data_IF_291790061057
#
_entry.id   IF_291790061057
#
_cell.length_a   1.000
_cell.length_b   1.000
_cell.length_c   1.000
_cell.angle_alpha   90.00
_cell.angle_beta   90.00
_cell.angle_gamma   90.00
#
_symmetry.space_group_name_H-M   'P 1'
#
loop_
_entity.id
_entity.type
_entity.pdbx_description
1 polymer ?
#
# COMPACT_ATOMS: atom_id res chain seq x y z
N UNK A 1 0.41 -11.32 24.77
CA UNK A 1 -0.15 -9.87 24.46
C UNK A 1 0.32 -9.32 23.19
N UNK A 2 0.89 -9.76 21.86
CA UNK A 2 1.21 -9.79 20.75
C UNK A 2 -0.24 -10.16 19.96
N UNK A 3 -0.65 -10.87 19.80
CA UNK A 3 -1.82 -11.91 18.78
C UNK A 3 -2.84 -10.90 18.81
N UNK A 4 -3.35 -9.93 20.12
CA UNK A 4 -4.63 -9.16 20.35
C UNK A 4 -4.27 -7.55 19.53
N UNK A 5 -3.20 -7.36 19.27
CA UNK A 5 -2.71 -6.11 18.67
C UNK A 5 -3.15 -6.40 17.02
N UNK A 6 -2.65 -7.51 16.75
CA UNK A 6 -2.00 -7.94 15.49
C UNK A 6 -3.50 -8.50 14.81
N UNK A 7 -4.64 -9.20 15.36
CA UNK A 7 -5.78 -9.21 15.01
C UNK A 7 -6.69 -8.02 14.73
N UNK A 8 -7.00 -7.04 15.69
CA UNK A 8 -6.83 -5.81 15.68
C UNK A 8 -6.78 -4.43 14.58
N UNK A 9 -5.42 -4.74 13.60
CA UNK A 9 -5.07 -4.05 12.91
C UNK A 9 -5.64 -4.56 11.72
N UNK A 10 -5.34 -6.05 11.73
CA UNK A 10 -5.62 -6.73 10.35
C UNK A 10 -7.41 -6.45 10.20
N UNK A 11 -8.21 -6.55 11.56
CA UNK A 11 -9.75 -5.98 11.11
C UNK A 11 -9.60 -4.74 10.59
N UNK A 12 -8.77 -3.52 11.42
CA UNK A 12 -8.71 -2.36 10.63
C UNK A 12 -8.99 -2.41 9.19
N UNK A 13 -7.85 -2.93 9.15
CA UNK A 13 -7.42 -2.73 7.58
C UNK A 13 -8.42 -3.29 6.80
N UNK A 14 -8.91 -4.75 7.09
CA UNK A 14 -10.20 -4.98 6.24
C UNK A 14 -11.27 -4.27 6.06
N UNK A 15 -11.59 -3.37 7.16
CA UNK A 15 -12.63 -2.55 7.44
C UNK A 15 -12.31 -1.44 6.62
N UNK A 16 -11.21 -0.67 6.47
CA UNK A 16 -10.15 0.22 6.30
C UNK A 16 -10.68 0.12 4.13
N UNK A 17 -10.00 -0.96 3.71
CA UNK A 17 -10.38 -1.77 2.36
C UNK A 17 -11.60 -1.53 2.24
N UNK A 18 -12.48 -2.10 2.60
CA UNK A 18 -14.26 -2.14 2.38
C UNK A 18 -14.30 -0.44 2.25
N UNK A 19 -13.99 0.45 3.09
CA UNK A 19 -14.22 2.05 3.05
C UNK A 19 -13.80 2.16 1.52
N UNK A 20 -12.51 1.91 1.42
CA UNK A 20 -12.17 2.73 0.39
C UNK A 20 -12.39 2.13 -1.14
N UNK A 21 -13.03 0.81 -1.55
CA UNK A 21 -13.86 0.43 -2.61
C UNK A 21 -14.91 0.65 -2.36
N UNK A 22 -15.49 0.77 -1.64
CA UNK A 22 -16.99 1.65 -1.85
C UNK A 22 -16.49 2.79 -2.29
N UNK A 23 -15.86 3.71 -1.88
CA UNK A 23 -15.34 4.90 -1.87
C UNK A 23 -15.01 4.90 -3.75
N UNK A 24 -14.41 4.53 -4.30
CA UNK A 24 -14.02 4.24 -5.23
C UNK A 24 -15.31 3.66 -6.56
N UNK A 25 -15.82 2.84 -5.79
CA UNK A 25 -17.13 2.66 -6.42
C UNK A 25 -18.41 3.69 -6.78
N UNK A 26 -18.16 4.11 -5.80
CA UNK A 26 -19.45 5.62 -5.25
C UNK A 26 -19.10 6.27 -6.55
N UNK A 27 -17.64 6.98 -6.98
CA UNK A 27 -16.54 7.52 -7.76
C UNK A 27 -17.04 7.14 -9.37
N UNK A 28 -16.96 6.03 -9.56
CA UNK A 28 -17.20 5.25 -10.71
C UNK A 28 -15.69 5.04 -11.30
N UNK A 29 -14.82 4.78 -10.46
CA UNK A 29 -13.53 4.22 -10.61
C UNK A 29 -13.65 2.68 -10.75
N UNK A 30 -13.42 2.08 -11.64
CA UNK A 30 -13.26 0.62 -11.86
C UNK A 30 -11.86 -0.15 -11.61
N UNK A 31 -10.52 0.95 -11.49
CA UNK A 31 -9.13 0.87 -11.41
C UNK A 31 -8.44 1.52 -10.85
N UNK A 32 -7.83 1.38 -9.77
CA UNK A 32 -6.67 2.29 -9.15
C UNK A 32 -5.08 1.14 -9.47
N UNK A 33 -4.45 2.45 -9.76
CA UNK A 33 -3.17 1.80 -9.25
C UNK A 33 -2.33 2.10 -8.98
N UNK A 34 -1.30 1.78 -7.79
CA UNK A 34 -0.74 2.71 -7.03
C UNK A 34 0.95 2.02 -7.64
N UNK A 35 2.05 2.73 -7.94
CA UNK A 35 3.46 2.68 -7.95
C UNK A 35 3.93 2.77 -6.62
N UNK A 36 4.91 2.16 -6.35
CA UNK A 36 6.20 2.51 -4.94
C UNK A 36 7.15 2.19 -5.21
N UNK A 37 7.87 3.01 -5.02
CA UNK A 37 9.56 2.87 -5.25
C UNK A 37 10.49 3.19 -3.48
N UNK A 38 11.63 1.96 -3.18
CA UNK A 38 11.95 2.30 -2.26
C UNK A 38 13.91 1.90 -2.84
N UNK A 39 14.61 2.57 -1.76
CA UNK A 39 16.08 2.52 -2.18
C UNK A 39 16.73 2.86 -0.67
N UNK A 40 17.76 1.66 -0.18
CA UNK A 40 18.62 2.64 0.77
C UNK A 40 17.73 2.31 2.29
N UNK A 41 17.43 3.28 2.88
CA UNK A 41 16.61 2.93 3.92
C UNK A 41 15.07 3.74 3.94
N UNK A 42 14.72 4.23 2.51
CA UNK A 42 13.82 5.58 2.29
C UNK A 42 12.84 4.74 1.23
N UNK A 43 11.60 4.43 1.41
CA UNK A 43 10.56 4.47 0.33
C UNK A 43 8.93 5.05 0.74
N UNK A 44 8.99 5.24 -0.65
CA UNK A 44 7.53 6.15 -0.85
C UNK A 44 6.55 5.59 -1.82
N UNK A 45 5.68 5.68 -2.00
CA UNK A 45 4.36 6.04 -2.94
C UNK A 45 4.51 6.69 -4.21
N UNK A 46 5.05 6.70 -5.45
CA UNK A 46 5.26 7.33 -5.89
C UNK A 46 4.31 7.99 -7.02
N UNK A 47 3.18 7.20 -7.52
CA UNK A 47 2.19 7.72 -8.07
C UNK A 47 0.65 6.77 -7.59
N UNK A 48 -0.42 7.55 -7.49
CA UNK A 48 -2.28 7.26 -7.63
C UNK A 48 -2.84 7.31 -8.81
N UNK A 49 -2.43 6.28 -9.90
CA UNK A 49 -3.71 6.60 -10.45
C UNK A 49 -4.67 5.77 -10.90
N UNK A 50 -5.80 6.59 -11.16
CA UNK A 50 -7.48 5.93 -11.34
C UNK A 50 -8.23 5.90 -12.45
N UNK A 51 -8.87 4.61 -12.51
CA UNK A 51 -9.52 4.94 -14.02
C UNK A 51 -10.65 4.39 -13.85
N UNK A 52 -11.71 5.03 -14.91
CA UNK A 52 -13.25 4.46 -15.12
C UNK A 52 -13.59 3.64 -16.24
N UNK A 53 -14.32 3.30 -16.17
CA UNK A 53 -14.78 2.01 -17.75
C UNK A 53 -14.31 3.09 -18.77
N UNK A 54 -14.34 4.97 -19.02
CA UNK A 54 -14.27 5.92 -19.51
C UNK A 54 -12.55 6.16 -19.91
N UNK A 55 -11.95 5.91 -19.02
CA UNK A 55 -10.38 6.11 -19.14
C UNK A 55 -10.03 7.08 -18.12
N UNK A 56 -8.67 7.45 -17.62
CA UNK A 56 -8.13 8.03 -16.52
C UNK A 56 -8.93 8.82 -15.99
N UNK A 57 -9.03 9.58 -14.46
CA UNK A 57 -10.19 10.09 -14.03
C UNK A 57 -8.84 10.68 -12.13
N UNK A 58 -8.91 11.70 -11.98
CA UNK A 58 -8.67 12.36 -10.73
C UNK A 58 -9.07 11.61 -9.49
N UNK A 59 -8.55 11.12 -8.63
CA UNK A 59 -9.14 10.59 -7.74
C UNK A 59 -10.11 11.63 -7.14
N UNK A 60 -11.17 11.65 -5.99
CA UNK A 60 -11.84 12.68 -5.65
C UNK A 60 -11.30 13.11 -4.29
N UNK A 61 -11.17 13.97 -3.87
CA UNK A 61 -10.37 14.65 -2.75
C UNK A 61 -11.86 14.66 -1.73
N UNK A 62 -12.45 13.66 -1.84
CA UNK A 62 -13.59 13.38 -0.57
C UNK A 62 -12.48 12.37 0.71
N UNK A 63 -12.98 12.71 1.65
CA UNK A 63 -12.56 12.21 3.17
C UNK A 63 -13.73 11.40 3.65
N UNK A 64 -13.03 10.40 4.33
CA UNK A 64 -13.22 9.04 4.61
C UNK A 64 -13.56 9.04 5.95
N UNK A 65 -14.53 8.69 6.86
CA UNK A 65 -14.06 8.54 8.66
C UNK A 65 -13.99 7.06 8.93
N UNK A 66 -12.55 6.92 9.48
CA UNK A 66 -12.02 5.59 9.62
C UNK A 66 -11.48 5.43 11.19
N UNK A 67 -10.95 4.06 11.28
CA UNK A 67 -9.95 3.54 12.35
C UNK A 67 -8.84 3.92 11.95
N UNK A 68 -8.28 4.60 12.92
CA UNK A 68 -6.58 4.14 12.57
C UNK A 68 -6.01 3.46 13.71
N UNK A 69 -4.93 2.51 13.43
CA UNK A 69 -4.42 2.21 14.73
C UNK A 69 -3.00 2.50 14.36
N UNK A 70 -2.89 3.05 15.86
CA UNK A 70 -1.54 3.85 15.89
C UNK A 70 -0.09 3.93 16.65
N UNK A 71 0.65 3.46 16.11
CA UNK A 71 1.71 3.15 17.08
C UNK A 71 1.25 3.55 18.64
N UNK A 72 1.58 3.08 19.60
CA UNK A 72 1.72 3.38 21.11
C UNK A 72 0.68 3.71 21.61
N UNK A 73 -0.64 3.73 20.83
CA UNK A 73 -1.83 3.66 21.31
C UNK A 73 -2.57 2.09 21.57
N UNK A 74 -3.18 2.17 22.88
CA UNK A 74 -3.98 0.99 23.20
C UNK A 74 -5.43 0.65 22.40
N UNK A 75 -6.03 1.58 21.80
CA UNK A 75 -7.02 1.62 21.50
C UNK A 75 -7.42 2.66 19.93
N UNK A 76 -7.58 1.59 18.66
CA UNK A 76 -7.75 2.90 17.59
C UNK A 76 -8.04 4.43 18.04
N UNK A 77 -8.06 5.16 16.97
CA UNK A 77 -8.30 6.34 17.02
C UNK A 77 -9.34 6.77 15.49
N UNK A 78 -10.38 7.45 16.08
CA UNK A 78 -11.38 7.85 14.65
C UNK A 78 -10.24 9.38 13.89
N UNK A 79 -10.32 9.08 12.85
CA UNK A 79 -10.07 10.17 11.90
C UNK A 79 -10.25 10.41 10.35
N UNK A 80 -10.48 11.25 10.11
CA UNK A 80 -10.62 12.04 9.05
C UNK A 80 -9.81 11.78 7.34
N UNK A 81 -9.77 11.19 6.63
CA UNK A 81 -8.66 10.61 5.69
C UNK A 81 -8.79 10.67 4.40
N UNK A 82 -8.29 11.13 3.20
CA UNK A 82 -8.40 11.56 1.97
C UNK A 82 -8.71 10.14 1.33
N UNK A 83 -9.27 9.62 0.44
CA UNK A 83 -8.87 8.92 -0.49
C UNK A 83 -7.50 8.08 -0.18
N UNK A 84 -6.71 9.00 -0.94
CA UNK A 84 -5.67 9.10 -1.09
C UNK A 84 -4.40 8.36 -0.16
N UNK A 85 -4.71 8.89 0.92
CA UNK A 85 -4.28 8.85 2.28
C UNK A 85 -4.68 7.17 2.58
N UNK A 86 -5.84 7.31 2.21
CA UNK A 86 -6.42 5.54 3.01
C UNK A 86 -5.96 4.65 1.89
N UNK A 87 -5.74 4.77 0.70
CA UNK A 87 -4.92 3.47 -0.37
C UNK A 87 -3.75 3.87 0.25
N UNK A 88 -2.63 5.01 0.33
CA UNK A 88 -1.36 5.12 0.73
C UNK A 88 -0.97 4.14 2.04
N UNK A 89 -2.00 4.21 2.94
CA UNK A 89 -2.11 3.27 4.31
C UNK A 89 -2.03 1.74 4.09
N UNK A 90 -2.52 1.83 3.35
CA UNK A 90 -3.50 0.18 2.67
C UNK A 90 -1.75 -0.38 2.15
N UNK A 91 -1.53 -0.04 1.16
CA UNK A 91 -0.15 -0.28 0.80
C UNK A 91 0.95 -0.31 1.65
N UNK A 92 1.21 0.67 2.26
CA UNK A 92 2.17 0.34 3.28
C UNK A 92 1.89 -0.91 4.34
N UNK A 93 0.64 -1.00 4.45
CA UNK A 93 0.47 -2.07 5.60
C UNK A 93 0.71 -3.75 4.88
N UNK A 94 0.12 -3.28 3.60
CA UNK A 94 0.68 -5.06 2.86
C UNK A 94 2.25 -4.77 2.46
N UNK A 95 2.78 -4.29 2.17
CA UNK A 95 4.54 -4.26 1.86
C UNK A 95 4.76 -4.69 3.21
N UNK A 96 4.62 -3.62 4.33
CA UNK A 96 4.85 -4.03 5.68
C UNK A 96 5.00 -5.67 6.45
N UNK A 97 3.60 -5.87 5.91
CA UNK A 97 3.30 -7.08 6.07
C UNK A 97 3.57 -8.61 5.02
N UNK A 98 3.98 -8.49 3.81
CA UNK A 98 4.47 -9.07 3.10
C UNK A 98 5.77 -9.57 2.68
N UNK A 99 6.56 -7.79 2.81
CA UNK A 99 7.81 -7.53 2.51
C UNK A 99 8.30 -6.85 3.50
N UNK A 100 8.64 -6.76 4.48
CA UNK A 100 8.94 -6.13 5.69
C UNK A 100 10.40 -5.72 5.03
N UNK A 101 11.07 -4.39 5.13
CA UNK A 101 12.13 -3.98 4.93
C UNK A 101 12.19 -3.72 3.39
N UNK A 102 11.31 -3.82 2.67
CA UNK A 102 11.19 -3.78 1.21
C UNK A 102 11.65 -2.32 0.49
N UNK A 103 12.39 -1.69 1.27
CA UNK A 103 12.84 -0.48 0.98
C UNK A 103 14.37 -0.34 1.40
N UNK A 104 14.98 -1.35 1.81
CA UNK A 104 16.40 -1.21 2.58
C UNK A 104 17.52 -2.16 1.76
N UNK A 105 18.51 -1.32 1.69
CA UNK A 105 19.69 -1.78 0.85
C UNK A 105 19.44 -1.54 -0.62
N UNK A 106 19.11 -1.98 -1.59
CA UNK A 106 19.15 -1.74 -2.73
C UNK A 106 17.93 -1.85 -3.30
N UNK A 107 16.69 -2.08 -2.23
CA UNK A 107 15.44 -2.07 -2.06
C UNK A 107 14.45 -2.52 -3.20
N UNK A 108 13.24 -2.24 -3.62
CA UNK A 108 12.35 -2.75 -4.05
C UNK A 108 11.39 -1.57 -4.92
N UNK A 109 10.68 -2.05 -5.71
CA UNK A 109 9.64 -1.27 -6.98
C UNK A 109 8.70 -2.17 -7.03
N UNK A 110 7.77 -1.74 -7.31
CA UNK A 110 6.17 -2.08 -8.07
C UNK A 110 4.98 -1.72 -8.07
N UNK A 111 3.94 -2.35 -8.00
CA UNK A 111 2.46 -1.78 -8.34
C UNK A 111 1.52 -2.24 -7.59
N UNK A 112 0.67 -2.03 -6.75
CA UNK A 112 -0.41 -2.35 -6.69
C UNK A 112 -1.65 -2.21 -7.22
N UNK A 113 -2.01 -3.23 -7.42
CA UNK A 113 -3.53 -2.92 -8.70
C UNK A 113 -4.75 -2.91 -7.53
N UNK A 114 -5.46 -1.92 -7.63
CA UNK A 114 -6.72 -2.21 -6.77
C UNK A 114 -8.08 -2.33 -8.25
N UNK A 115 -8.53 -3.47 -8.13
CA UNK A 115 -9.67 -4.47 -9.04
C UNK A 115 -11.06 -3.84 -8.39
N UNK A 116 -11.64 -2.84 -9.04
CA UNK A 116 -12.66 -2.53 -8.23
C UNK A 116 -14.28 -3.40 -8.39
N UNK A 117 -14.26 -3.56 -9.27
CA UNK A 117 -15.22 -5.09 -9.47
C UNK A 117 -15.23 -6.19 -8.83
N UNK A 118 -13.87 -6.21 -8.39
CA UNK A 118 -13.57 -7.70 -7.79
C UNK A 118 -13.72 -7.65 -6.46
N UNK A 119 -13.00 -6.38 -5.39
CA UNK A 119 -12.68 -5.92 -4.44
C UNK A 119 -11.48 -6.43 -3.88
N UNK A 120 -10.28 -6.79 -5.11
CA UNK A 120 -9.27 -7.77 -5.14
C UNK A 120 -8.10 -6.57 -4.84
N UNK A 121 -7.67 -6.52 -4.17
CA UNK A 121 -5.72 -6.13 -4.44
C UNK A 121 -4.58 -6.61 -4.97
N UNK A 122 -3.97 -6.34 -6.21
CA UNK A 122 -3.25 -7.26 -6.10
C UNK A 122 -1.53 -6.48 -6.22
N UNK A 123 -0.68 -7.35 -5.67
CA UNK A 123 0.67 -6.78 -5.70
C UNK A 123 1.49 -7.20 -7.08
N UNK A 124 2.33 -6.68 -7.94
CA UNK A 124 3.16 -6.93 -8.26
C UNK A 124 4.91 -6.23 -7.64
N UNK A 125 5.31 -7.29 -7.52
CA UNK A 125 6.70 -6.68 -6.72
C UNK A 125 8.39 -7.52 -7.21
N UNK A 126 8.90 -5.94 -7.35
CA UNK A 126 10.27 -6.70 -7.89
C UNK A 126 11.51 -6.47 -6.86
N UNK A 127 12.10 -7.53 -6.13
CA UNK A 127 13.64 -7.21 -5.31
C UNK A 127 14.73 -6.24 -6.66
N UNK A 128 15.38 -5.37 -6.06
CA UNK A 128 16.80 -5.23 -6.72
C UNK A 128 17.80 -6.12 -5.47
N UNK A 129 18.73 -6.59 -5.96
CA UNK A 129 20.23 -6.59 -5.73
C UNK A 129 21.41 -6.79 -6.54
N UNK A 130 22.55 -6.12 -5.88
CA UNK A 130 23.86 -6.47 -6.65
C UNK A 130 24.17 -8.06 -6.12
N UNK A 131 25.43 -8.41 -7.12
CA UNK A 131 25.85 -9.36 -7.54
C UNK A 131 27.58 -9.10 -7.40
N UNK A 132 28.17 -9.79 -7.01
CA UNK A 132 29.83 -9.33 -7.50
C UNK A 132 30.61 -11.06 -7.35
N UNK A 133 31.42 -10.57 -8.04
CA UNK A 133 32.36 -12.07 -7.82
C UNK A 133 33.77 -11.33 -8.38
N UNK A 134 34.55 -11.66 -7.63
CA UNK A 134 36.22 -11.59 -7.52
C UNK A 134 36.76 -12.67 -7.54
N UNK A 135 37.47 -12.80 -8.52
CA UNK A 135 38.74 -13.79 -8.58
C UNK A 135 40.46 -12.72 -8.67
N UNK A 136 41.14 -14.02 -8.25
CA UNK A 136 42.68 -13.27 -8.21
C UNK A 136 43.43 -14.20 -8.79
N UNK A 137 44.20 -14.47 -9.75
CA UNK A 137 45.16 -14.99 -10.41
C UNK A 137 46.87 -14.78 -10.79
N UNK A 138 47.32 -15.08 -9.80
CA UNK A 138 48.80 -15.01 -10.19
C UNK A 138 49.65 -16.12 -10.95
N UNK A 139 51.14 -16.12 -12.06
CA UNK A 139 51.16 -16.65 -13.02
C UNK A 139 52.61 -16.55 -12.97
#
# INVERSE_FOLDING_TARGET
MPVAHDNLEASIRDANKATVFNALALAGITRAVVSFDGYGDSGQIENIEAETADGPIDLPDARLHVLVAEWGQALPVEQDLSIADLIERLVYDYLGTTHPGWQDGEGAYGEFVFDVATGTITLDHNDRYIDSEHSTHEF
#
